data_IF_231572066806
#
_entry.id   IF_231572066806
#
_cell.length_a   1.000
_cell.length_b   1.000
_cell.length_c   1.000
_cell.angle_alpha   90.00
_cell.angle_beta   90.00
_cell.angle_gamma   90.00
#
_symmetry.space_group_name_H-M   'P 1'
#
loop_
_entity.id
_entity.type
_entity.pdbx_description
1 polymer ?
#
# COMPACT_ATOMS: atom_id res chain seq x y z
N UNK A 1 -14.90 -8.26 23.03
CA UNK A 1 -14.60 -7.93 21.55
C UNK A 1 -14.06 -6.12 21.31
N UNK A 2 -15.35 -5.79 22.10
CA UNK A 2 -15.27 -4.10 22.27
C UNK A 2 -14.17 -3.79 22.71
N UNK A 3 -13.40 -4.45 24.06
CA UNK A 3 -12.70 -3.83 25.11
C UNK A 3 -11.36 -3.88 24.32
N UNK A 4 -10.85 -4.57 23.55
CA UNK A 4 -9.81 -5.07 22.62
C UNK A 4 -9.62 -3.68 21.68
N UNK A 5 -10.16 -3.82 20.93
CA UNK A 5 -10.71 -2.25 20.21
C UNK A 5 -10.27 -1.07 20.90
N UNK A 6 -11.20 -0.88 22.41
CA UNK A 6 -11.02 0.14 22.97
C UNK A 6 -9.99 0.55 23.34
N UNK A 7 -8.62 -0.32 23.78
CA UNK A 7 -7.45 -0.45 23.97
C UNK A 7 -6.39 -0.19 22.99
N UNK A 8 -6.77 0.05 21.49
CA UNK A 8 -5.65 0.37 20.68
C UNK A 8 -5.47 1.97 21.30
N UNK A 9 -4.21 1.86 20.51
CA UNK A 9 -3.87 3.06 20.39
C UNK A 9 -3.99 3.85 18.87
N UNK A 10 -3.91 4.83 18.42
CA UNK A 10 -3.93 5.74 17.10
C UNK A 10 -2.80 4.95 16.46
N UNK A 11 -1.75 5.01 16.73
CA UNK A 11 -0.48 4.02 15.74
C UNK A 11 -1.17 2.98 15.23
N UNK A 12 -1.80 1.80 16.55
CA UNK A 12 -2.49 0.80 15.95
C UNK A 12 -3.65 0.86 15.18
N UNK A 13 -4.53 1.92 15.26
CA UNK A 13 -5.60 1.70 14.27
C UNK A 13 -4.66 2.45 12.70
N UNK A 14 -4.15 2.95 12.82
CA UNK A 14 -3.30 3.92 11.73
C UNK A 14 -2.23 2.22 10.46
N UNK A 15 -1.40 1.89 11.46
CA UNK A 15 -1.14 0.54 10.83
C UNK A 15 -2.02 -0.25 10.79
N UNK A 16 -3.09 -0.64 11.12
CA UNK A 16 -4.17 -1.18 10.75
C UNK A 16 -4.70 -0.89 9.34
N UNK A 17 -5.33 0.28 9.07
CA UNK A 17 -5.62 1.41 7.81
C UNK A 17 -4.57 0.96 7.01
N UNK A 18 -3.37 0.88 6.90
CA UNK A 18 -2.42 1.02 6.21
C UNK A 18 -1.87 -0.29 5.50
N UNK A 19 -1.96 -1.11 6.38
CA UNK A 19 -2.20 -2.49 6.23
C UNK A 19 -3.78 -3.11 5.15
N UNK A 20 -4.74 -2.71 5.73
CA UNK A 20 -5.81 -3.21 4.61
C UNK A 20 -5.49 -1.97 3.37
N UNK A 21 -5.27 -0.65 3.20
CA UNK A 21 -5.04 -0.45 2.33
C UNK A 21 -4.24 -0.61 1.41
N UNK A 22 -3.15 -1.64 1.45
CA UNK A 22 -1.93 -2.19 1.33
C UNK A 22 -2.75 -3.52 0.55
N UNK A 23 -3.54 -4.39 0.97
CA UNK A 23 -4.25 -5.61 0.68
C UNK A 23 -5.27 -4.93 -0.57
N UNK A 24 -5.87 -4.01 -0.38
CA UNK A 24 -6.92 -3.68 -0.99
C UNK A 24 -6.21 -3.15 -2.35
N UNK A 25 -5.22 -2.65 -2.67
CA UNK A 25 -4.30 -2.06 -3.99
C UNK A 25 -4.11 -3.16 -4.24
N UNK A 26 -3.83 -4.40 -3.62
CA UNK A 26 -3.44 -5.42 -4.42
C UNK A 26 -4.05 -6.10 -4.56
N UNK A 27 -5.53 -6.05 -3.82
CA UNK A 27 -6.30 -7.05 -5.26
C UNK A 27 -6.96 -6.32 -6.41
N UNK A 28 -7.11 -4.49 -6.39
CA UNK A 28 -7.59 -4.16 -7.67
C UNK A 28 -6.21 -4.01 -8.47
N UNK A 29 -4.86 -4.56 -8.16
CA UNK A 29 -4.33 -4.27 -9.44
C UNK A 29 -4.57 -5.58 -10.40
N UNK A 30 -4.77 -6.69 -9.25
CA UNK A 30 -4.72 -7.68 -9.65
C UNK A 30 -6.15 -8.29 -10.44
N UNK A 31 -7.01 -7.46 -10.28
CA UNK A 31 -8.68 -7.25 -10.84
C UNK A 31 -7.76 -6.51 -12.43
N UNK A 32 -7.25 -5.60 -12.18
CA UNK A 32 -6.70 -5.06 -13.16
C UNK A 32 -6.34 -5.58 -14.55
N UNK A 33 -5.34 -6.47 -13.73
CA UNK A 33 -4.69 -7.17 -15.04
C UNK A 33 -5.39 -8.56 -15.23
N UNK A 34 -6.44 -8.76 -14.79
CA UNK A 34 -7.54 -9.87 -15.42
C UNK A 34 -9.13 -9.75 -15.91
N UNK A 35 -9.08 -8.18 -15.76
CA UNK A 35 -10.48 -7.39 -16.64
C UNK A 35 -9.93 -7.53 -17.73
N UNK A 36 -10.61 -7.87 -19.03
CA UNK A 36 -10.76 -8.20 -20.05
C UNK A 36 -11.41 -7.03 -21.09
N UNK A 37 -12.52 -6.37 -20.22
CA UNK A 37 -12.96 -5.21 -21.22
C UNK A 37 -12.28 -4.12 -20.74
N UNK A 38 -12.74 -2.87 -21.93
CA UNK A 38 -11.71 -1.54 -21.46
C UNK A 38 -12.46 -0.88 -20.47
N UNK A 39 -14.04 -0.76 -20.76
CA UNK A 39 -14.73 -0.14 -19.42
C UNK A 39 -14.52 -0.85 -18.02
N UNK A 40 -14.15 -1.85 -18.06
CA UNK A 40 -14.05 -2.49 -16.39
C UNK A 40 -12.44 -1.87 -16.27
N UNK A 41 -11.72 -2.68 -17.54
CA UNK A 41 -10.31 -2.09 -17.16
C UNK A 41 -9.67 -0.94 -16.34
N UNK A 42 -10.66 0.19 -17.02
CA UNK A 42 -10.18 1.71 -17.01
C UNK A 42 -10.50 2.06 -15.79
N UNK A 43 -12.45 1.01 -15.25
CA UNK A 43 -12.46 1.33 -13.50
C UNK A 43 -11.69 1.25 -12.47
N UNK A 44 -11.14 -0.61 -12.68
CA UNK A 44 -10.64 -0.63 -11.48
C UNK A 44 -9.05 0.07 -11.80
N UNK A 45 -8.49 0.22 -12.83
CA UNK A 45 -7.42 1.34 -12.99
C UNK A 45 -7.69 2.43 -11.97
N UNK A 46 -8.60 2.99 -12.10
CA UNK A 46 -8.87 4.04 -11.80
C UNK A 46 -9.03 4.15 -9.65
N UNK A 47 -9.76 3.20 -9.52
CA UNK A 47 -9.80 2.57 -8.61
C UNK A 47 -8.51 2.57 -7.54
N UNK A 48 -7.56 1.63 -8.18
CA UNK A 48 -6.39 1.40 -7.64
C UNK A 48 -5.68 2.88 -7.79
N UNK A 49 -5.62 3.72 -8.63
CA UNK A 49 -4.62 4.63 -8.33
C UNK A 49 -5.20 5.72 -7.34
N UNK A 50 -6.49 5.75 -7.11
CA UNK A 50 -6.65 6.25 -5.43
C UNK A 50 -6.59 5.54 -4.66
N UNK A 51 -6.62 4.71 -4.48
CA UNK A 51 -6.53 3.45 -3.38
C UNK A 51 -4.89 3.93 -3.03
N UNK A 52 -4.22 3.71 -4.06
CA UNK A 52 -2.62 4.04 -3.79
C UNK A 52 -2.16 5.35 -3.37
N UNK A 53 -3.31 6.81 -4.06
CA UNK A 53 -3.05 7.67 -3.20
C UNK A 53 -3.46 7.96 -1.69
N UNK A 54 -4.68 7.44 -1.63
CA UNK A 54 -5.00 7.49 -0.51
C UNK A 54 -3.73 6.72 0.91
N UNK A 55 -2.78 5.57 0.11
CA UNK A 55 -2.65 5.02 0.89
C UNK A 55 -0.61 5.57 1.16
N UNK A 56 -0.19 6.52 0.22
CA UNK A 56 0.54 7.50 0.14
C UNK A 56 0.65 8.48 0.96
N UNK A 57 -1.22 9.12 1.37
CA UNK A 57 -1.35 10.13 2.22
C UNK A 57 -1.18 9.81 3.62
N UNK A 58 -1.85 8.16 4.08
CA UNK A 58 -1.89 7.47 5.11
C UNK A 58 -0.36 7.41 5.50
N UNK A 59 0.27 6.68 4.88
CA UNK A 59 1.74 6.87 4.68
C UNK A 59 2.69 8.21 5.84
N UNK A 60 2.54 8.88 4.88
CA UNK A 60 3.13 10.14 4.64
C UNK A 60 2.41 10.69 6.42
N UNK A 61 1.42 10.59 6.51
CA UNK A 61 1.08 11.01 7.99
C UNK A 61 1.51 10.48 9.42
N UNK A 62 1.61 9.26 9.00
CA UNK A 62 2.48 7.99 10.19
C UNK A 62 4.17 8.53 9.99
N UNK A 63 4.96 9.43 9.14
CA UNK A 63 6.01 9.29 9.15
C UNK A 63 6.32 10.49 9.55
N UNK A 64 4.78 11.62 9.65
CA UNK A 64 5.08 12.88 10.55
C UNK A 64 5.17 12.95 11.59
N UNK A 65 4.52 12.08 12.48
CA UNK A 65 4.13 11.70 13.38
C UNK A 65 5.20 10.58 14.09
N UNK A 66 5.85 10.17 13.29
CA UNK A 66 7.23 9.45 13.84
C UNK A 66 6.58 8.05 14.24
N UNK A 67 5.53 7.14 13.44
CA UNK A 67 5.15 6.35 13.86
C UNK A 67 5.16 4.78 12.63
N UNK A 68 6.00 5.75 11.75
CA UNK A 68 6.53 4.55 10.30
C UNK A 68 7.72 5.05 10.30
N UNK A 69 8.68 4.24 10.34
CA UNK A 69 10.15 4.73 10.02
C UNK A 69 10.38 3.59 8.44
N UNK A 70 10.70 4.25 7.51
CA UNK A 70 11.21 3.66 6.06
C UNK A 70 12.57 3.44 6.40
N UNK A 71 13.10 1.92 6.28
CA UNK A 71 14.31 1.90 6.66
C UNK A 71 14.11 1.55 4.25
N UNK A 72 14.88 2.64 4.01
CA UNK A 72 15.83 2.34 2.72
C UNK A 72 16.01 1.11 2.52
N UNK A 73 15.80 0.35 1.48
CA UNK A 73 16.30 -0.94 0.76
C UNK A 73 18.19 -0.97 0.81
N UNK A 74 18.72 -2.23 1.31
CA UNK A 74 20.28 -2.26 1.50
C UNK A 74 20.61 -2.03 -0.26
N UNK A 75 21.96 -1.44 -0.46
CA UNK A 75 22.14 -1.41 -1.53
C UNK A 75 22.29 -2.39 -2.57
N UNK A 76 22.62 -3.66 -2.05
CA UNK A 76 23.11 -4.89 -2.81
C UNK A 76 21.91 -5.47 -3.16
N UNK A 77 21.01 -5.43 -2.35
CA UNK A 77 19.58 -5.36 -2.91
C UNK A 77 19.19 -5.01 -4.55
N UNK A 78 18.95 -3.44 -4.15
CA UNK A 78 18.53 -2.58 -5.09
C UNK A 78 19.77 -2.74 -6.08
N UNK A 79 20.95 -3.08 -6.00
CA UNK A 79 21.90 -3.46 -7.08
C UNK A 79 21.61 -4.71 -8.17
N UNK A 80 20.62 -5.98 -6.83
CA UNK A 80 20.12 -7.18 -7.91
C UNK A 80 19.53 -6.92 -8.28
N UNK A 81 18.22 -6.02 -8.00
CA UNK A 81 17.22 -5.57 -8.80
C UNK A 81 17.51 -4.76 -9.98
N UNK A 82 18.58 -4.05 -9.72
CA UNK A 82 18.88 -3.60 -11.06
C UNK A 82 19.56 -4.32 -12.31
N UNK A 83 20.38 -5.31 -11.62
CA UNK A 83 21.47 -6.55 -12.78
C UNK A 83 19.88 -7.36 -12.93
N UNK A 84 19.21 -7.73 -12.92
CA UNK A 84 17.92 -8.45 -13.22
C UNK A 84 17.37 -7.56 -14.63
N UNK A 85 16.52 -6.65 -14.30
CA UNK A 85 16.83 -5.52 -15.07
C UNK A 85 17.45 -4.90 -16.64
N UNK A 86 18.50 -5.17 -16.32
CA UNK A 86 19.64 -4.61 -17.10
C UNK A 86 20.33 -5.68 -17.93
N UNK A 87 19.71 -6.99 -17.97
CA UNK A 87 20.59 -8.13 -18.69
C UNK A 87 19.30 -8.66 -19.81
#
# INVERSE_FOLDING_TARGET
MNEIKQNMSDREYMDDILLTSKTLSAMYHYAVQESSTNDVHTNFKNILNDSLDMQHRIFSQMEQKGWYNMQPAPQNEIDLVKQKFTQ
#
